data_IF_397321841224
#
_entry.id   IF_397321841224
#
_cell.length_a   1.000
_cell.length_b   1.000
_cell.length_c   1.000
_cell.angle_alpha   90.00
_cell.angle_beta   90.00
_cell.angle_gamma   90.00
#
_symmetry.space_group_name_H-M   'P 1'
#
loop_
_entity.id
_entity.type
_entity.pdbx_description
1 polymer ?
#
# COMPACT_ATOMS: atom_id res chain seq x y z
N UNK A 1 53.91 36.85 59.85
CA UNK A 1 54.67 35.62 58.56
C UNK A 1 53.43 34.91 58.10
N UNK A 2 53.57 35.84 56.94
CA UNK A 2 52.14 36.28 55.99
C UNK A 2 52.35 35.67 54.84
N UNK A 3 52.02 34.59 54.10
CA UNK A 3 52.12 33.90 53.28
C UNK A 3 50.81 33.10 53.07
N UNK A 4 49.57 33.63 52.12
CA UNK A 4 49.64 34.23 50.63
C UNK A 4 48.65 32.75 50.05
N UNK A 5 47.29 32.83 49.53
CA UNK A 5 46.42 32.41 48.96
C UNK A 5 46.91 31.94 47.80
N UNK A 6 46.70 30.71 47.29
CA UNK A 6 45.88 29.76 45.91
C UNK A 6 45.34 30.72 45.42
N UNK A 7 45.76 30.16 43.54
CA UNK A 7 44.90 29.49 42.82
C UNK A 7 45.38 28.48 42.16
N UNK A 8 44.82 27.11 42.12
CA UNK A 8 45.06 25.84 41.34
C UNK A 8 44.08 25.63 40.31
N UNK A 9 44.17 25.30 39.25
CA UNK A 9 43.91 25.46 38.35
C UNK A 9 42.74 23.68 37.81
N UNK A 10 41.44 24.10 37.29
CA UNK A 10 40.40 23.12 36.61
C UNK A 10 39.27 23.71 36.44
N UNK A 11 38.49 23.44 35.62
CA UNK A 11 38.61 22.88 33.67
C UNK A 11 37.65 24.06 33.20
N UNK A 12 37.91 23.31 31.65
CA UNK A 12 37.30 23.97 30.61
C UNK A 12 36.26 22.86 30.31
N UNK A 13 34.92 23.07 30.29
CA UNK A 13 33.99 22.38 30.08
C UNK A 13 33.54 22.72 28.78
N UNK A 14 34.10 21.80 27.83
CA UNK A 14 33.74 21.83 25.83
C UNK A 14 32.13 21.49 26.19
N UNK A 15 31.27 22.17 26.25
CA UNK A 15 29.45 21.80 26.32
C UNK A 15 29.43 21.94 24.59
N UNK A 16 29.96 20.36 24.45
CA UNK A 16 29.07 19.62 23.26
C UNK A 16 27.50 20.04 23.09
N UNK A 17 26.91 20.61 22.21
CA UNK A 17 25.71 21.02 22.30
C UNK A 17 25.27 19.90 21.35
N UNK A 18 24.41 19.29 21.94
CA UNK A 18 23.32 17.99 20.81
C UNK A 18 22.84 18.83 19.89
N UNK A 19 23.52 18.67 19.16
CA UNK A 19 22.72 18.79 17.39
C UNK A 19 22.10 17.44 17.19
N UNK A 20 21.29 17.30 17.75
CA UNK A 20 20.63 15.98 17.08
C UNK A 20 18.78 16.00 17.32
N UNK A 21 18.34 16.64 16.54
CA UNK A 21 16.99 16.10 16.64
C UNK A 21 16.67 16.74 14.62
N UNK A 22 17.63 16.51 14.32
CA UNK A 22 16.61 16.06 12.42
C UNK A 22 16.57 14.57 12.51
N UNK A 23 15.16 14.26 11.82
CA UNK A 23 14.92 13.49 11.21
C UNK A 23 14.23 11.93 11.48
N UNK A 24 13.30 12.16 12.65
CA UNK A 24 12.67 11.21 12.52
C UNK A 24 11.06 11.08 12.67
N UNK A 25 10.64 12.49 11.64
CA UNK A 25 9.61 12.22 11.47
C UNK A 25 9.83 10.84 10.13
N UNK A 26 9.47 9.67 10.55
CA UNK A 26 9.16 8.64 10.13
C UNK A 26 7.97 8.90 9.18
N UNK A 27 8.35 8.84 7.58
CA UNK A 27 7.38 9.52 6.77
C UNK A 27 7.10 8.03 6.90
N UNK A 28 5.52 8.12 7.83
CA UNK A 28 4.75 7.17 7.48
C UNK A 28 3.78 7.58 6.68
N UNK A 29 3.88 7.46 5.23
CA UNK A 29 3.17 7.88 4.47
C UNK A 29 1.67 8.15 4.83
N UNK A 30 0.82 8.72 4.64
CA UNK A 30 -0.21 8.55 5.20
C UNK A 30 -1.55 8.20 4.60
N UNK A 31 -0.88 7.42 3.45
CA UNK A 31 -1.16 6.87 2.16
C UNK A 31 -1.75 5.69 2.84
N UNK A 32 -3.04 4.96 2.70
CA UNK A 32 -3.43 3.78 2.88
C UNK A 32 -2.11 2.20 2.27
N UNK A 33 -1.79 1.41 2.71
CA UNK A 33 -1.51 0.18 2.07
C UNK A 33 -2.26 -0.44 1.72
N UNK A 34 -2.48 -1.16 0.57
CA UNK A 34 -3.90 -2.67 0.30
C UNK A 34 -3.24 -3.60 -0.05
N UNK A 35 -4.06 -4.86 0.18
CA UNK A 35 -3.50 -6.13 0.16
C UNK A 35 -4.82 -6.11 -0.87
N UNK A 36 -4.61 -6.66 -1.75
CA UNK A 36 -5.58 -6.91 -3.06
C UNK A 36 -5.11 -8.21 -4.03
N UNK A 37 -6.30 -8.61 -4.16
CA UNK A 37 -6.40 -9.92 -5.18
C UNK A 37 -6.57 -9.28 -6.88
N UNK A 38 -5.64 -9.83 -7.47
CA UNK A 38 -6.25 -9.46 -8.99
C UNK A 38 -6.10 -10.83 -9.79
N UNK A 39 -7.75 -10.37 -10.24
CA UNK A 39 -7.86 -11.24 -11.47
C UNK A 39 -8.05 -11.19 -12.51
N UNK A 40 -7.32 -11.68 -13.21
CA UNK A 40 -6.95 -11.85 -14.64
C UNK A 40 -7.47 -12.22 -15.98
N UNK A 41 -8.31 -12.13 -16.66
CA UNK A 41 -8.11 -13.02 -17.50
C UNK A 41 -8.09 -12.63 -19.29
N UNK A 42 -8.20 -13.28 -20.41
CA UNK A 42 -7.85 -13.23 -21.33
C UNK A 42 -8.93 -12.65 -22.28
N UNK A 43 -8.89 -11.27 -22.43
CA UNK A 43 -10.07 -10.24 -23.28
C UNK A 43 -10.75 -11.41 -23.98
N UNK A 44 -10.02 -12.66 -24.74
CA UNK A 44 -10.69 -13.27 -25.93
C UNK A 44 -11.41 -14.02 -24.85
N UNK A 45 -11.72 -14.92 -23.88
CA UNK A 45 -12.27 -15.80 -22.90
C UNK A 45 -13.26 -15.62 -22.54
N UNK A 46 -13.54 -13.76 -21.95
CA UNK A 46 -14.82 -13.24 -21.35
C UNK A 46 -14.97 -12.23 -22.17
N UNK A 47 -15.83 -11.73 -22.13
CA UNK A 47 -16.64 -10.56 -22.46
C UNK A 47 -16.54 -9.38 -21.10
N UNK A 48 -15.63 -8.28 -21.39
CA UNK A 48 -15.90 -7.52 -20.06
C UNK A 48 -17.29 -6.97 -19.38
N UNK A 49 -18.11 -7.00 -19.70
CA UNK A 49 -19.27 -6.87 -18.86
C UNK A 49 -19.49 -8.22 -18.22
N UNK A 50 -19.46 -9.23 -18.77
CA UNK A 50 -19.91 -10.31 -18.39
C UNK A 50 -18.38 -10.42 -17.24
N UNK A 51 -17.51 -10.49 -17.14
CA UNK A 51 -16.36 -10.17 -16.05
C UNK A 51 -16.82 -9.59 -15.41
N UNK A 52 -17.20 -8.34 -15.33
CA UNK A 52 -17.64 -7.41 -14.62
C UNK A 52 -18.69 -7.55 -13.41
N UNK A 53 -19.67 -8.48 -14.54
CA UNK A 53 -21.09 -8.61 -13.62
C UNK A 53 -20.62 -9.58 -12.57
N UNK A 54 -19.96 -10.55 -12.99
CA UNK A 54 -19.68 -11.85 -12.09
C UNK A 54 -18.40 -11.39 -10.78
N UNK A 55 -17.53 -10.62 -11.04
CA UNK A 55 -16.81 -9.90 -9.98
C UNK A 55 -17.56 -8.74 -9.08
N UNK A 56 -18.58 -8.26 -9.50
CA UNK A 56 -18.97 -7.36 -8.66
C UNK A 56 -20.00 -7.66 -7.74
N UNK A 57 -20.44 -9.00 -8.14
CA UNK A 57 -20.86 -10.15 -7.25
C UNK A 57 -19.65 -10.89 -5.60
N UNK A 58 -18.99 -10.57 -6.08
CA UNK A 58 -17.46 -10.82 -5.14
C UNK A 58 -18.25 -9.91 -3.69
N UNK A 59 -18.16 -10.62 -2.10
CA UNK A 59 -18.13 -9.94 -1.51
C UNK A 59 -17.13 -10.38 -0.49
N UNK A 60 -16.12 -11.13 -0.94
CA UNK A 60 -14.68 -11.66 0.19
C UNK A 60 -13.81 -12.05 -0.66
N UNK A 61 -12.09 -11.23 -0.52
CA UNK A 61 -11.39 -11.46 -1.02
C UNK A 61 -11.25 -13.75 -1.21
N UNK A 62 -11.67 -14.22 -0.43
CA UNK A 62 -11.77 -15.50 -1.08
C UNK A 62 -12.87 -16.19 -1.83
N UNK A 63 -13.89 -15.62 -2.07
CA UNK A 63 -14.49 -15.65 -3.36
C UNK A 63 -14.14 -15.25 -4.45
N UNK A 64 -13.43 -14.33 -4.24
CA UNK A 64 -12.66 -13.67 -5.55
C UNK A 64 -11.63 -14.79 -6.38
N UNK A 65 -10.42 -15.13 -5.53
CA UNK A 65 -9.81 -16.81 -5.47
C UNK A 65 -10.93 -17.58 -5.99
N UNK A 66 -11.82 -17.90 -5.39
CA UNK A 66 -12.77 -19.31 -5.90
C UNK A 66 -13.71 -18.98 -7.09
N UNK A 67 -13.90 -17.32 -7.89
CA UNK A 67 -14.16 -17.37 -9.13
C UNK A 67 -13.38 -17.50 -9.71
N UNK A 68 -11.90 -16.91 -9.50
CA UNK A 68 -10.70 -16.75 -10.54
C UNK A 68 -10.72 -18.10 -10.83
N UNK A 69 -10.73 -19.46 -9.97
CA UNK A 69 -10.45 -20.84 -10.29
C UNK A 69 -11.22 -21.14 -10.72
N UNK A 70 -12.50 -20.55 -10.77
CA UNK A 70 -13.70 -21.96 -11.56
C UNK A 70 -13.44 -20.97 -12.76
N UNK A 71 -13.27 -19.95 -13.37
CA UNK A 71 -13.06 -19.19 -14.63
C UNK A 71 -11.63 -19.43 -15.09
N UNK A 72 -10.97 -19.62 -14.66
CA UNK A 72 -9.75 -20.48 -15.08
C UNK A 72 -8.91 -18.99 -15.45
N UNK A 73 -8.97 -17.94 -14.69
CA UNK A 73 -8.53 -16.77 -14.49
C UNK A 73 -6.92 -17.04 -13.96
N UNK A 74 -6.32 -15.95 -14.18
CA UNK A 74 -4.66 -15.78 -13.25
C UNK A 74 -5.36 -15.28 -11.81
N UNK A 75 -5.31 -15.86 -10.74
CA UNK A 75 -5.02 -15.26 -9.88
C UNK A 75 -3.82 -14.71 -8.93
N UNK A 76 -3.66 -13.43 -8.58
CA UNK A 76 -2.51 -12.70 -8.08
C UNK A 76 -2.91 -12.07 -6.56
N UNK A 77 -1.77 -12.44 -5.74
CA UNK A 77 -1.85 -11.89 -4.39
C UNK A 77 -1.42 -10.91 -4.08
N UNK A 78 -1.43 -9.08 -4.68
CA UNK A 78 -0.52 -8.15 -4.20
C UNK A 78 -0.88 -7.82 -3.02
N UNK A 79 0.32 -7.94 -1.61
CA UNK A 79 0.12 -7.99 -0.31
C UNK A 79 0.87 -6.41 -0.09
N UNK A 80 0.84 -5.20 0.63
CA UNK A 80 1.71 -4.35 0.70
C UNK A 80 1.64 -3.31 -0.64
N UNK A 81 0.41 -3.41 -1.49
CA UNK A 81 0.55 -2.49 -2.38
C UNK A 81 0.31 -0.70 -1.93
N UNK A 82 0.84 0.16 -2.29
CA UNK A 82 1.33 1.28 -1.96
C UNK A 82 0.33 1.65 -2.66
N UNK A 83 -0.39 3.22 -1.82
CA UNK A 83 -1.59 3.59 -3.51
C UNK A 83 -0.84 4.87 -4.30
N UNK A 84 0.34 4.91 -4.54
CA UNK A 84 1.29 5.93 -4.99
C UNK A 84 1.71 4.69 -6.46
N UNK A 85 2.04 3.28 -5.97
CA UNK A 85 2.63 2.55 -7.24
C UNK A 85 0.97 2.14 -7.92
N UNK A 86 -0.26 2.60 -7.14
CA UNK A 86 -1.27 2.18 -8.28
C UNK A 86 -1.40 3.38 -9.37
N UNK A 87 -1.67 3.16 -10.62
CA UNK A 87 -2.55 3.99 -11.44
C UNK A 87 -3.36 5.41 -11.07
N UNK A 88 -3.43 6.39 -10.92
CA UNK A 88 -4.40 7.79 -10.35
C UNK A 88 -5.55 7.25 -10.82
N UNK A 89 -5.96 6.87 -11.26
CA UNK A 89 -7.35 6.41 -11.44
C UNK A 89 -8.22 5.65 -10.41
N UNK A 90 -7.01 4.65 -10.23
CA UNK A 90 -7.74 3.86 -9.24
C UNK A 90 -7.75 4.20 -7.60
N UNK A 91 -6.52 4.81 -7.73
CA UNK A 91 -6.82 4.89 -5.45
C UNK A 91 -7.84 5.64 -5.68
N UNK A 92 -8.56 7.14 -5.99
CA UNK A 92 -9.67 7.14 -5.19
C UNK A 92 -10.67 6.03 -5.65
N UNK A 93 -10.73 5.21 -6.61
CA UNK A 93 -11.68 4.15 -6.69
C UNK A 93 -11.61 3.06 -5.35
N UNK A 94 -10.36 2.99 -5.28
CA UNK A 94 -9.54 1.30 -4.34
C UNK A 94 -10.08 2.60 -2.73
N UNK A 95 -9.65 3.44 -2.57
CA UNK A 95 -10.19 4.27 -1.17
C UNK A 95 -11.46 4.32 -0.40
N UNK A 96 -12.73 4.76 -1.79
CA UNK A 96 -13.91 4.66 -1.32
C UNK A 96 -14.69 2.98 -1.67
N UNK A 97 -13.63 1.90 -2.12
CA UNK A 97 -14.28 0.57 -1.84
C UNK A 97 -14.59 -0.11 -0.84
N UNK A 98 -15.30 -0.61 -0.42
CA UNK A 98 -15.35 -1.49 0.76
C UNK A 98 -14.57 -2.98 0.73
N UNK A 99 -13.84 -3.06 1.64
CA UNK A 99 -12.95 -4.38 1.56
C UNK A 99 -13.64 -5.60 1.14
N UNK A 100 -13.39 -6.11 0.88
CA UNK A 100 -14.37 -7.85 0.12
C UNK A 100 -14.90 -7.26 -1.52
N UNK A 101 -14.96 -6.19 -1.33
CA UNK A 101 -15.78 -5.74 -3.06
C UNK A 101 -14.51 -5.71 -4.75
N UNK A 102 -14.76 -6.04 -5.45
CA UNK A 102 -14.23 -5.60 -6.61
C UNK A 102 -14.16 -3.93 -7.20
N UNK A 103 -12.58 -3.59 -7.73
CA UNK A 103 -13.10 -2.56 -8.60
C UNK A 103 -13.28 -3.04 -10.37
N UNK A 104 -13.83 -1.77 -10.64
CA UNK A 104 -13.99 -1.55 -12.15
C UNK A 104 -13.38 -2.84 -13.28
N UNK A 105 -13.79 -3.83 -13.94
CA UNK A 105 -13.01 -4.09 -14.60
C UNK A 105 -11.85 -3.15 -15.50
N UNK A 106 -10.57 -3.59 -15.82
CA UNK A 106 -9.77 -3.00 -15.95
C UNK A 106 -8.60 -3.49 -17.33
N UNK A 107 -9.34 -2.77 -18.42
CA UNK A 107 -8.58 -3.10 -19.54
C UNK A 107 -6.61 -3.06 -20.10
N UNK A 108 -6.35 -3.96 -20.02
CA UNK A 108 -5.01 -4.05 -19.76
C UNK A 108 -4.52 -4.18 -21.83
N UNK A 109 -4.32 -2.80 -22.58
CA UNK A 109 -4.46 -3.06 -23.92
C UNK A 109 -5.51 -3.99 -25.34
N UNK A 110 -6.62 -3.88 -24.65
CA UNK A 110 -7.50 -4.91 -25.16
C UNK A 110 -7.31 -6.58 -25.02
N UNK A 111 -5.53 -6.63 -24.48
CA UNK A 111 -5.04 -8.13 -24.63
C UNK A 111 -6.01 -9.03 -23.23
N UNK A 112 -6.02 -7.91 -22.25
CA UNK A 112 -6.30 -8.67 -21.14
C UNK A 112 -7.13 -8.29 -20.19
N UNK A 113 -8.06 -8.97 -18.76
CA UNK A 113 -9.17 -8.10 -18.50
C UNK A 113 -8.54 -8.33 -17.10
N UNK A 114 -8.54 -7.06 -16.31
CA UNK A 114 -8.06 -7.07 -14.55
C UNK A 114 -9.12 -6.76 -13.76
N UNK A 115 -9.54 -7.49 -12.72
CA UNK A 115 -10.56 -6.69 -11.32
C UNK A 115 -9.16 -7.11 -10.67
N UNK A 116 -9.47 -5.76 -9.61
CA UNK A 116 -8.78 -5.67 -8.64
C UNK A 116 -9.81 -5.78 -6.88
N UNK A 117 -9.32 -7.10 -5.99
CA UNK A 117 -10.29 -6.75 -5.25
C UNK A 117 -9.83 -6.58 -3.20
N UNK A 118 -10.49 -5.69 -2.67
CA UNK A 118 -9.63 -4.77 -1.66
C UNK A 118 -9.85 -6.09 -0.85
N UNK A 119 -8.57 -6.79 -0.48
CA UNK A 119 -8.88 -7.82 1.23
C UNK A 119 -8.85 -6.66 2.28
N UNK A 120 -7.47 -5.87 2.06
CA UNK A 120 -7.63 -5.62 3.79
C UNK A 120 -7.15 -3.93 3.50
N UNK A 121 -6.87 -2.97 4.22
CA UNK A 121 -6.09 -1.56 4.11
C UNK A 121 -5.15 -1.70 5.59
N UNK A 122 -3.85 -1.36 5.51
CA UNK A 122 -2.60 -1.24 6.44
C UNK A 122 -2.73 0.08 6.51
#
# INVERSE_FOLDING_TARGET
MTIRFVPAIAALTVALAPAAATAQQERTSPLPNYNLVQLSVAASAVLADEFQSRTMAITSCSEAVKLGKAMDAKVERKTFVHETSLPPQLRPVLRNLPNGMATPVLSEGGSALHVLVVCSRV
#
